data_IF_739222970642
#
_entry.id   IF_739222970642
#
_cell.length_a   1.000
_cell.length_b   1.000
_cell.length_c   1.000
_cell.angle_alpha   90.00
_cell.angle_beta   90.00
_cell.angle_gamma   90.00
#
_symmetry.space_group_name_H-M   'P 1'
#
loop_
_entity.id
_entity.type
_entity.pdbx_description
1 polymer ?
#
# COMPACT_ATOMS: atom_id res chain seq x y z
N UNK A 1 2.67 -20.69 -13.76
CA UNK A 1 2.22 -18.95 -13.09
C UNK A 1 2.85 -17.90 -12.62
N UNK A 2 2.83 -16.85 -13.26
CA UNK A 2 3.55 -15.64 -13.05
C UNK A 2 2.80 -15.08 -11.92
N UNK A 3 3.38 -15.08 -10.41
CA UNK A 3 2.70 -14.29 -9.49
C UNK A 3 2.60 -13.06 -9.75
N UNK A 4 1.24 -12.61 -9.48
CA UNK A 4 0.76 -10.77 -9.48
C UNK A 4 -0.04 -11.07 -10.83
N UNK A 5 0.43 -11.31 -11.81
CA UNK A 5 -0.51 -11.85 -13.20
C UNK A 5 -2.09 -10.74 -12.82
N UNK A 6 -2.96 -11.53 -11.98
CA UNK A 6 -4.44 -11.34 -11.62
C UNK A 6 -4.38 -9.81 -10.91
N UNK A 7 -3.44 -9.10 -10.51
CA UNK A 7 -3.70 -8.19 -10.36
C UNK A 7 -3.83 -7.10 -11.30
N UNK A 8 -4.50 -5.96 -10.58
CA UNK A 8 -4.99 -5.08 -12.00
C UNK A 8 -3.92 -4.59 -12.57
N UNK A 9 -2.58 -4.28 -12.07
CA UNK A 9 -1.50 -3.71 -12.75
C UNK A 9 -0.98 -4.95 -13.60
N UNK A 10 -1.27 -6.30 -12.99
CA UNK A 10 -1.00 -7.57 -14.10
C UNK A 10 0.46 -7.27 -13.41
N UNK A 11 1.10 -6.93 -12.48
CA UNK A 11 2.52 -7.53 -11.74
C UNK A 11 2.69 -7.52 -9.74
N UNK A 12 3.48 -8.02 -9.41
CA UNK A 12 3.36 -7.82 -8.14
C UNK A 12 4.08 -6.41 -7.46
N UNK A 13 3.30 -5.95 -6.34
CA UNK A 13 4.04 -4.57 -5.82
C UNK A 13 5.63 -4.98 -5.50
N UNK A 14 6.29 -4.00 -5.62
CA UNK A 14 7.43 -4.12 -5.45
C UNK A 14 7.68 -3.67 -3.40
N UNK A 15 8.65 -3.87 -3.04
CA UNK A 15 8.79 -3.18 -1.64
C UNK A 15 8.72 -1.45 -1.77
N UNK A 16 9.58 -1.00 -2.87
CA UNK A 16 9.74 0.71 -2.58
C UNK A 16 7.93 1.01 -2.72
N UNK A 17 7.12 0.62 -3.35
CA UNK A 17 5.81 1.13 -3.81
C UNK A 17 4.86 1.27 -2.00
N UNK A 18 5.29 0.40 -1.17
CA UNK A 18 4.86 0.74 0.57
C UNK A 18 5.70 1.30 1.16
N UNK A 19 6.77 1.76 0.89
CA UNK A 19 7.69 2.54 2.01
C UNK A 19 7.30 3.90 2.17
N UNK A 20 6.51 4.11 1.05
CA UNK A 20 6.23 5.99 1.46
C UNK A 20 4.83 6.14 2.59
N UNK A 21 4.13 5.04 2.38
CA UNK A 21 2.45 4.85 3.23
C UNK A 21 3.22 4.80 4.78
N UNK A 22 4.63 4.27 5.05
CA UNK A 22 5.37 3.99 6.47
C UNK A 22 5.64 5.59 6.85
N UNK A 23 6.70 6.28 5.85
CA UNK A 23 6.94 7.58 6.11
C UNK A 23 6.20 8.40 6.28
N UNK A 24 4.64 8.61 5.59
CA UNK A 24 3.21 9.30 5.50
C UNK A 24 2.67 9.08 7.16
N UNK A 25 2.84 7.93 7.31
CA UNK A 25 2.18 7.53 8.89
C UNK A 25 3.17 8.07 9.98
N UNK A 26 4.89 8.35 9.77
CA UNK A 26 5.51 8.56 10.86
C UNK A 26 5.45 10.26 10.86
N UNK A 27 5.23 10.82 9.99
CA UNK A 27 5.65 12.13 9.26
C UNK A 27 4.51 13.11 9.90
N UNK A 28 5.06 14.73 10.23
CA UNK A 28 4.26 15.48 10.76
C UNK A 28 2.78 15.85 9.76
N UNK A 29 3.00 15.72 8.50
CA UNK A 29 1.46 15.52 7.54
C UNK A 29 0.81 14.63 7.77
N UNK A 30 0.83 12.81 9.09
CA UNK A 30 0.20 12.53 9.61
C UNK A 30 -0.46 12.49 11.06
N UNK A 31 -0.39 13.96 11.31
CA UNK A 31 -0.52 14.32 13.11
C UNK A 31 -1.82 14.21 13.05
N UNK A 32 -2.86 13.91 12.39
CA UNK A 32 -4.51 13.51 12.69
C UNK A 32 -4.76 12.26 12.20
N UNK A 33 -3.76 11.38 11.77
CA UNK A 33 -4.22 10.04 11.00
C UNK A 33 -4.16 8.89 12.41
N UNK A 34 -4.93 8.36 12.96
CA UNK A 34 -4.88 7.77 14.36
C UNK A 34 -5.77 6.82 14.26
N UNK A 35 -5.43 5.22 14.78
CA UNK A 35 -6.18 4.37 14.81
C UNK A 35 -6.49 3.58 13.14
N UNK A 36 -6.29 4.21 12.42
CA UNK A 36 -6.16 3.74 10.80
C UNK A 36 -5.68 2.34 10.30
N UNK A 37 -6.25 2.01 9.09
CA UNK A 37 -5.55 1.11 8.23
C UNK A 37 -5.39 1.41 7.00
N UNK A 38 -3.61 1.46 6.87
CA UNK A 38 -3.91 1.94 4.72
C UNK A 38 -3.65 0.38 4.56
N UNK A 39 -4.22 0.17 3.28
CA UNK A 39 -4.57 -1.13 2.39
C UNK A 39 -3.33 -0.67 1.08
N UNK A 40 -2.44 -1.06 0.63
CA UNK A 40 -1.00 -0.63 -0.24
C UNK A 40 -1.26 -2.34 -1.20
N UNK A 41 -2.52 -2.06 -1.89
CA UNK A 41 -2.98 -3.59 -2.21
C UNK A 41 -2.83 -3.68 -3.77
N UNK A 42 -2.45 -2.17 -4.63
CA UNK A 42 -2.71 -2.85 -6.29
C UNK A 42 -3.55 -2.61 -6.89
N UNK A 43 -4.96 -2.16 -6.31
CA UNK A 43 -5.92 -2.62 -6.63
C UNK A 43 -7.20 -3.41 -6.23
N UNK A 44 -6.77 -4.74 -5.60
CA UNK A 44 -7.22 -5.41 -4.80
C UNK A 44 -8.38 -5.18 -3.60
N UNK A 45 -8.28 -3.90 -3.11
CA UNK A 45 -9.06 -3.25 -1.68
C UNK A 45 -8.49 -3.91 -0.81
N UNK A 46 -8.93 -3.27 0.39
CA UNK A 46 -8.96 -3.70 1.69
C UNK A 46 -10.16 -3.84 2.39
N UNK A 47 -10.53 -5.20 2.96
CA UNK A 47 -11.79 -6.01 3.53
C UNK A 47 -12.06 -5.24 4.58
#
# INVERSE_FOLDING_TARGET
MKFGSESQYGRPGQPVEIAPVYVLLASQEGSYISGEVYGVTGGAGVA
#
